data_IF_763342720196
#
_entry.id   IF_763342720196
#
_cell.length_a   1.000
_cell.length_b   1.000
_cell.length_c   1.000
_cell.angle_alpha   90.00
_cell.angle_beta   90.00
_cell.angle_gamma   90.00
#
_symmetry.space_group_name_H-M   'P 1'
#
loop_
_entity.id
_entity.type
_entity.pdbx_description
1 polymer ?
#
# COMPACT_ATOMS: atom_id res chain seq x y z
N UNK A 1 -2.84 -7.24 15.29
CA UNK A 1 -3.89 -6.26 13.97
C UNK A 1 -2.86 -5.33 13.85
N UNK A 2 -2.24 -5.00 12.21
CA UNK A 2 -1.83 -3.53 11.86
C UNK A 2 -2.87 -2.96 11.72
N UNK A 3 -2.42 -1.93 12.16
CA UNK A 3 -3.35 -0.20 11.45
C UNK A 3 -2.23 0.23 10.36
N UNK A 4 -3.61 0.53 9.67
CA UNK A 4 -2.67 1.15 8.60
C UNK A 4 -2.26 2.53 8.32
N UNK A 5 -1.94 3.06 7.62
CA UNK A 5 -1.86 4.18 7.40
C UNK A 5 -0.89 4.82 5.49
N UNK A 6 -2.17 4.93 4.76
CA UNK A 6 -2.00 5.63 4.00
C UNK A 6 -1.00 7.17 3.63
N UNK A 7 -0.09 7.58 2.88
CA UNK A 7 0.33 8.86 2.64
C UNK A 7 0.77 8.84 1.16
N UNK A 8 0.62 10.45 1.20
CA UNK A 8 0.53 10.77 -0.59
C UNK A 8 0.38 11.76 -0.60
N UNK A 9 1.23 12.06 -1.98
CA UNK A 9 0.74 13.52 -2.77
C UNK A 9 -0.57 13.70 -3.28
N UNK A 10 -1.48 15.44 -2.47
CA UNK A 10 -2.74 15.39 -3.07
C UNK A 10 -3.53 14.42 -2.54
N UNK A 11 -4.86 14.34 -3.23
CA UNK A 11 -5.85 13.32 -2.50
C UNK A 11 -5.26 11.59 -3.31
N UNK A 12 -4.33 11.53 -3.52
CA UNK A 12 -3.77 10.05 -3.97
C UNK A 12 -4.10 9.00 -2.44
N UNK A 13 -3.81 9.46 -1.19
CA UNK A 13 -3.94 8.27 -0.31
C UNK A 13 -5.59 8.01 0.19
N UNK A 14 -6.46 9.56 -0.14
CA UNK A 14 -7.66 9.25 -0.08
C UNK A 14 -8.39 8.78 -1.19
N UNK A 15 -8.63 9.11 -2.39
CA UNK A 15 -8.73 8.39 -3.00
C UNK A 15 -8.87 7.16 -3.52
N UNK A 16 -7.63 6.57 -2.97
CA UNK A 16 -6.90 5.16 -2.82
C UNK A 16 -7.82 4.06 -1.47
N UNK A 17 -8.07 4.34 -0.61
CA UNK A 17 -9.04 4.40 0.56
C UNK A 17 -10.18 4.22 0.17
N UNK A 18 -10.94 5.53 -0.62
CA UNK A 18 -12.72 5.49 -1.42
C UNK A 18 -12.20 4.18 -2.14
N UNK A 19 -11.33 3.85 -3.20
CA UNK A 19 -11.63 2.87 -4.16
C UNK A 19 -11.16 1.40 -3.57
N UNK A 20 -10.26 1.39 -2.51
CA UNK A 20 -10.88 -0.11 -1.61
C UNK A 20 -12.13 -0.42 -0.80
N UNK A 21 -12.75 1.12 -0.42
CA UNK A 21 -13.98 0.85 0.27
C UNK A 21 -14.78 -0.02 -0.58
N UNK A 22 -14.76 0.82 -2.31
CA UNK A 22 -15.55 0.22 -3.28
C UNK A 22 -15.53 -1.13 -3.41
N UNK A 23 -14.38 -2.25 -3.08
CA UNK A 23 -14.16 -3.26 -3.33
C UNK A 23 -14.49 -3.96 -2.56
N UNK A 24 -13.47 -3.66 -1.06
CA UNK A 24 -13.31 -4.45 0.07
C UNK A 24 -14.49 -4.12 1.05
N UNK A 25 -15.18 -2.85 1.05
CA UNK A 25 -15.92 -2.35 1.86
C UNK A 25 -15.47 -1.62 3.13
N UNK A 26 -16.24 -0.33 3.96
CA UNK A 26 -15.35 0.12 4.45
C UNK A 26 -14.77 0.02 6.00
N UNK A 27 -13.45 0.53 5.98
CA UNK A 27 -12.69 0.07 6.98
C UNK A 27 -12.08 1.13 7.92
N UNK A 28 -12.69 1.00 9.08
CA UNK A 28 -12.27 1.88 10.66
C UNK A 28 -10.89 2.06 10.95
N UNK A 29 -9.88 1.29 10.68
CA UNK A 29 -8.61 1.29 10.94
C UNK A 29 -7.85 1.20 9.55
N UNK A 30 -8.22 1.96 8.48
CA UNK A 30 -7.66 2.73 7.50
C UNK A 30 -7.44 4.13 7.64
N UNK A 31 -6.66 4.70 7.21
CA UNK A 31 -6.32 6.20 7.53
C UNK A 31 -5.72 6.88 6.36
N UNK A 32 -6.21 7.64 5.62
CA UNK A 32 -5.40 8.48 4.87
C UNK A 32 -5.00 9.90 5.37
N UNK A 33 -3.34 9.89 5.03
CA UNK A 33 -2.97 11.30 5.87
C UNK A 33 -2.33 11.93 4.16
N UNK A 34 -2.88 12.65 3.47
CA UNK A 34 -2.82 13.76 2.83
C UNK A 34 -1.83 14.70 2.65
N UNK A 35 -0.92 15.14 2.19
CA UNK A 35 0.43 15.56 1.67
C UNK A 35 -0.32 16.92 0.50
N UNK A 36 -0.39 18.49 1.09
CA UNK A 36 -1.18 19.07 -0.06
C UNK A 36 0.06 20.12 -0.22
N UNK A 37 -0.32 20.39 -1.81
CA UNK A 37 0.84 21.87 -1.92
C UNK A 37 0.64 23.06 -0.67
N UNK A 38 1.89 23.44 -0.75
CA UNK A 38 2.73 24.09 0.62
C UNK A 38 1.96 23.99 1.94
N UNK A 39 2.16 22.17 1.93
CA UNK A 39 2.82 21.92 3.55
C UNK A 39 4.37 21.84 3.46
N UNK A 40 5.24 21.34 4.47
CA UNK A 40 6.01 21.06 4.65
C UNK A 40 6.04 19.89 5.42
N UNK A 41 7.45 19.31 5.38
CA UNK A 41 7.82 18.17 6.11
C UNK A 41 7.69 17.93 7.71
N UNK A 42 7.34 19.36 8.06
CA UNK A 42 6.81 19.49 9.50
C UNK A 42 5.35 19.59 9.81
N UNK A 43 4.88 19.76 8.86
CA UNK A 43 3.34 19.60 9.00
C UNK A 43 2.73 17.94 8.99
N UNK A 44 2.98 17.58 7.97
CA UNK A 44 3.13 16.12 7.67
C UNK A 44 3.22 15.36 8.87
N UNK A 45 4.76 15.43 9.50
CA UNK A 45 5.27 14.79 10.84
C UNK A 45 4.16 15.50 12.06
N UNK A 46 3.33 16.23 12.21
CA UNK A 46 2.62 16.85 13.15
C UNK A 46 1.13 15.93 12.66
N UNK A 47 0.80 15.50 11.42
CA UNK A 47 -0.21 14.97 11.32
C UNK A 47 -0.22 13.37 11.35
N UNK A 48 1.07 12.98 10.90
CA UNK A 48 1.34 11.40 11.25
C UNK A 48 1.65 11.32 13.02
N UNK A 49 2.42 12.58 13.83
CA UNK A 49 1.94 12.10 15.44
C UNK A 49 0.70 12.54 16.00
N UNK A 50 -0.59 13.23 15.28
CA UNK A 50 -1.94 12.75 15.64
C UNK A 50 -2.55 11.92 15.64
N UNK A 51 -2.26 10.87 14.16
CA UNK A 51 -2.26 9.96 13.78
C UNK A 51 -2.51 8.78 14.48
N UNK A 52 -0.98 8.64 15.20
CA UNK A 52 0.28 7.91 15.75
C UNK A 52 -0.56 7.61 17.43
N UNK A 53 -0.76 8.96 17.59
CA UNK A 53 -1.50 8.81 19.18
C UNK A 53 -2.66 7.94 19.75
N UNK A 54 -4.03 8.00 18.61
CA UNK A 54 -5.18 7.08 18.46
C UNK A 54 -4.85 5.70 17.65
N UNK A 55 -3.56 5.58 17.81
CA UNK A 55 -3.62 4.14 17.12
C UNK A 55 -3.57 3.17 19.16
N UNK A 56 -3.47 2.23 19.22
CA UNK A 56 -3.15 1.37 20.63
C UNK A 56 -1.77 0.98 20.24
N UNK A 57 -0.96 0.77 21.51
CA UNK A 57 0.52 0.71 21.48
C UNK A 57 1.01 -0.61 21.40
N UNK A 58 -0.16 -1.63 21.10
CA UNK A 58 -0.07 -2.76 21.14
C UNK A 58 -0.44 -3.32 19.21
N UNK A 59 -0.69 -2.65 18.71
CA UNK A 59 -0.75 -2.75 17.18
C UNK A 59 0.58 -2.43 16.56
N UNK A 60 0.50 -3.40 15.33
CA UNK A 60 1.64 -2.61 14.80
C UNK A 60 1.16 -1.98 13.77
N UNK A 61 2.09 -0.69 13.30
CA UNK A 61 1.46 0.15 11.92
C UNK A 61 2.52 -0.04 10.90
N UNK A 62 1.62 -0.03 9.74
CA UNK A 62 2.33 -0.31 8.68
C UNK A 62 2.44 1.15 7.59
N UNK A 63 3.01 2.27 7.31
CA UNK A 63 2.72 3.09 6.06
C UNK A 63 2.60 2.79 5.05
N UNK A 64 1.88 3.19 4.26
CA UNK A 64 1.78 2.59 3.28
C UNK A 64 1.38 4.13 2.25
N UNK A 65 3.28 4.43 1.19
CA UNK A 65 3.47 5.67 0.98
C UNK A 65 3.37 5.65 -0.76
N UNK A 66 2.89 6.61 -1.39
CA UNK A 66 3.50 6.65 -3.12
C UNK A 66 4.43 6.54 -3.25
N UNK A 67 5.19 7.35 -3.17
CA UNK A 67 6.80 7.50 -3.43
C UNK A 67 8.34 7.31 -2.84
N UNK A 68 8.99 6.35 -3.16
CA UNK A 68 10.24 6.30 -2.56
C UNK A 68 11.20 7.76 -2.32
N UNK A 69 11.38 8.24 -0.62
CA UNK A 69 12.10 9.21 -0.78
C UNK A 69 11.57 10.79 -1.00
N UNK A 70 10.20 10.60 -1.18
CA UNK A 70 9.61 12.13 -1.07
C UNK A 70 9.19 12.54 0.00
N UNK A 71 8.74 13.48 0.41
CA UNK A 71 8.34 14.06 1.92
C UNK A 71 7.19 13.25 2.59
N UNK A 72 6.26 12.41 1.78
CA UNK A 72 5.45 11.59 2.77
C UNK A 72 6.09 10.65 3.46
N UNK A 73 7.08 9.68 2.10
CA UNK A 73 7.94 8.91 3.07
C UNK A 73 9.10 9.23 4.15
N UNK A 74 9.60 10.46 3.63
CA UNK A 74 10.59 10.92 4.59
C UNK A 74 10.28 10.92 6.14
N UNK A 75 9.01 12.19 5.67
CA UNK A 75 8.34 12.10 6.97
C UNK A 75 7.81 10.77 8.52
N UNK A 76 7.37 9.68 7.15
CA UNK A 76 7.57 8.74 8.07
C UNK A 76 8.58 7.64 8.73
N UNK A 77 9.90 7.90 7.83
CA UNK A 77 10.95 7.59 8.49
C UNK A 77 11.37 7.87 9.53
N UNK A 78 11.25 9.01 10.11
CA UNK A 78 11.53 9.62 11.69
C UNK A 78 11.25 8.90 12.42
N UNK A 79 9.99 8.46 12.41
CA UNK A 79 8.81 7.80 13.52
C UNK A 79 9.35 6.40 13.44
N UNK A 80 9.40 5.57 12.00
CA UNK A 80 10.17 4.04 12.13
C UNK A 80 11.00 4.06 12.39
N UNK A 81 12.47 4.77 12.42
CA UNK A 81 13.82 4.70 13.02
C UNK A 81 13.75 4.47 14.46
N UNK A 82 12.59 5.58 15.18
CA UNK A 82 12.24 5.18 17.19
C UNK A 82 11.38 4.36 17.10
N UNK A 83 10.69 3.54 16.40
CA UNK A 83 9.51 2.86 17.02
C UNK A 83 9.73 1.38 16.39
N UNK A 84 9.84 0.24 16.24
CA UNK A 84 10.02 -1.35 15.74
C UNK A 84 9.04 -2.07 15.49
N UNK A 85 7.41 -1.16 15.85
CA UNK A 85 6.27 -1.99 15.80
C UNK A 85 6.21 -1.07 14.39
N UNK A 86 6.54 -0.32 14.08
CA UNK A 86 6.42 0.56 12.70
C UNK A 86 7.11 0.06 11.06
N UNK A 87 6.72 0.02 10.12
CA UNK A 87 7.34 0.37 8.97
C UNK A 87 6.68 0.45 7.85
N UNK A 88 7.28 0.53 6.25
CA UNK A 88 6.46 0.88 5.50
C UNK A 88 7.00 0.13 4.09
N UNK A 89 6.07 0.77 3.29
CA UNK A 89 6.38 -0.08 2.11
C UNK A 89 5.91 1.75 0.92
N UNK A 90 6.92 1.25 -0.66
CA UNK A 90 6.39 2.75 -0.65
C UNK A 90 6.08 2.63 -2.67
N UNK A 91 5.51 3.27 -3.44
CA UNK A 91 5.53 2.81 -4.34
C UNK A 91 3.84 2.02 -4.85
N UNK A 92 3.09 2.26 -3.84
CA UNK A 92 2.39 1.48 -3.00
C UNK A 92 1.00 1.77 -4.56
N UNK A 93 0.02 0.84 -4.64
CA UNK A 93 -1.11 0.89 -5.93
C UNK A 93 -2.38 0.19 -5.40
N UNK A 94 -3.61 0.01 -5.73
CA UNK A 94 -4.84 -0.26 -5.38
C UNK A 94 -4.65 -2.08 -5.05
N UNK A 95 -4.01 -3.28 -5.89
CA UNK A 95 -4.08 -4.24 -5.66
C UNK A 95 -3.30 -4.78 -4.58
N UNK A 96 -1.95 -3.43 -4.02
CA UNK A 96 -1.18 -3.98 -2.79
C UNK A 96 -2.33 -3.79 -1.52
N UNK A 97 -2.88 -2.16 -1.69
CA UNK A 97 -3.65 -2.06 -0.63
C UNK A 97 -4.79 -3.18 0.02
N UNK A 98 -5.59 -3.72 -1.50
CA UNK A 98 -6.49 -4.89 -0.69
C UNK A 98 -5.81 -5.66 -0.52
N UNK A 99 -4.71 -6.20 -0.60
CA UNK A 99 -3.88 -7.51 -0.01
C UNK A 99 -3.54 -7.49 1.17
N UNK A 100 -3.40 -5.82 1.82
CA UNK A 100 -2.53 -5.83 3.12
C UNK A 100 -4.10 -5.81 3.95
N UNK A 101 -5.17 -5.29 3.50
CA UNK A 101 -6.06 -5.35 3.83
C UNK A 101 -6.65 -6.90 4.63
N UNK A 102 -6.49 -7.86 3.24
CA UNK A 102 -6.85 -8.67 3.45
C UNK A 102 -6.13 -9.92 4.43
N UNK A 103 -4.87 -9.55 4.80
CA UNK A 103 -3.69 -10.50 5.36
C UNK A 103 -3.13 -10.07 7.01
N UNK A 104 -3.68 -8.32 6.92
CA UNK A 104 -3.42 -7.64 8.30
C UNK A 104 -3.84 -8.26 9.56
N UNK A 105 -4.81 -9.07 9.49
CA UNK A 105 -5.13 -9.63 10.97
C UNK A 105 -4.50 -10.86 10.93
N UNK A 106 -4.02 -11.59 9.73
CA UNK A 106 -3.45 -13.26 10.08
C UNK A 106 -1.87 -13.14 10.22
N UNK A 107 -1.07 -12.08 9.70
CA UNK A 107 0.28 -11.83 9.46
C UNK A 107 0.76 -10.88 10.75
N UNK A 108 2.14 -10.77 10.57
CA UNK A 108 3.07 -9.87 11.21
C UNK A 108 3.43 -9.12 10.07
N UNK A 109 3.66 -7.83 10.68
CA UNK A 109 4.25 -6.69 10.31
C UNK A 109 5.34 -7.14 9.20
N UNK A 110 6.58 -7.62 9.75
CA UNK A 110 7.48 -8.12 8.78
C UNK A 110 7.44 -9.17 7.72
N UNK A 111 6.10 -10.13 7.52
CA UNK A 111 5.74 -11.26 6.99
C UNK A 111 4.99 -11.16 5.66
N UNK A 112 4.24 -9.95 6.14
CA UNK A 112 3.29 -9.35 5.45
C UNK A 112 3.52 -8.26 4.22
N UNK A 113 5.31 -7.53 5.00
CA UNK A 113 6.14 -6.90 3.71
C UNK A 113 6.69 -7.71 2.74
N UNK A 114 7.41 -8.92 3.66
CA UNK A 114 7.93 -9.82 2.76
C UNK A 114 7.02 -10.47 1.81
N UNK A 115 5.84 -10.25 1.92
CA UNK A 115 4.80 -10.93 1.00
C UNK A 115 4.37 -10.18 -0.16
N UNK A 116 4.36 -8.58 0.49
CA UNK A 116 3.79 -7.49 -0.63
C UNK A 116 4.97 -7.38 -1.47
N UNK A 117 6.34 -7.09 -0.94
CA UNK A 117 7.46 -7.15 -1.88
C UNK A 117 7.67 -8.12 -3.04
N UNK A 118 6.98 -9.43 -2.67
CA UNK A 118 6.81 -10.11 -3.79
C UNK A 118 5.32 -10.39 -4.92
N UNK A 119 4.47 -9.87 -4.22
CA UNK A 119 3.34 -9.30 -5.30
C UNK A 119 3.09 -7.94 -5.70
N UNK A 120 4.10 -7.18 -5.68
CA UNK A 120 4.39 -5.67 -6.23
C UNK A 120 4.96 -6.15 -7.64
N UNK A 121 5.38 -6.95 -7.75
CA UNK A 121 6.26 -7.48 -9.45
C UNK A 121 4.88 -7.92 -10.18
N UNK A 122 3.81 -8.52 -9.69
CA UNK A 122 2.75 -9.20 -10.01
C UNK A 122 1.53 -8.10 -10.46
N UNK A 123 1.59 -7.14 -9.42
CA UNK A 123 0.54 -6.45 -9.38
C UNK A 123 0.54 -5.30 -10.70
N UNK A 124 1.74 -5.35 -11.27
CA UNK A 124 2.27 -4.63 -12.71
C UNK A 124 1.61 -5.62 -13.78
N UNK A 125 0.93 -5.25 -14.72
CA UNK A 125 0.60 -6.07 -15.73
C UNK A 125 0.36 -4.95 -17.01
N UNK A 126 0.79 -5.97 -17.96
CA UNK A 126 0.98 -5.03 -19.14
C UNK A 126 -0.40 -5.50 -20.19
N UNK A 127 -1.16 -5.48 -20.94
CA UNK A 127 -2.36 -5.57 -21.42
C UNK A 127 -1.82 -6.52 -22.91
N UNK A 128 -0.57 -5.81 -23.64
CA UNK A 128 -0.06 -6.43 -25.05
C UNK A 128 0.38 -7.74 -24.84
N UNK A 129 1.40 -8.44 -23.37
CA UNK A 129 1.56 -9.61 -22.81
C UNK A 129 0.23 -10.66 -22.68
N UNK A 130 -0.63 -10.31 -22.20
CA UNK A 130 -1.62 -11.26 -22.31
C UNK A 130 -2.07 -11.76 -23.43
N UNK A 131 -2.35 -10.76 -24.31
CA UNK A 131 -3.22 -10.54 -25.43
C UNK A 131 -1.85 -11.72 -26.72
N UNK A 132 -0.82 -11.50 -26.27
CA UNK A 132 0.13 -12.45 -27.22
C UNK A 132 0.53 -13.66 -26.60
N UNK A 133 0.47 -14.02 -25.18
CA UNK A 133 0.66 -15.48 -24.77
C UNK A 133 -1.01 -16.07 -25.13
N UNK A 134 -1.96 -15.17 -24.89
CA UNK A 134 -3.30 -16.00 -25.48
C UNK A 134 -3.74 -16.20 -27.06
N UNK A 135 -2.78 -15.67 -28.09
CA UNK A 135 -2.83 -15.50 -29.43
C UNK A 135 -1.68 -17.02 -29.37
N UNK A 136 -0.88 -17.23 -28.75
CA UNK A 136 -0.04 -18.45 -28.95
C UNK A 136 -0.23 -19.73 -28.54
N UNK A 137 -1.02 -19.70 -26.79
CA UNK A 137 -1.86 -21.15 -26.86
C UNK A 137 -3.18 -21.25 -27.72
N UNK A 138 -3.74 -20.51 -28.44
CA UNK A 138 -4.61 -20.71 -29.43
C UNK A 138 -4.10 -21.54 -30.53
N UNK A 139 -3.18 -21.29 -30.96
CA UNK A 139 -2.21 -21.71 -31.84
C UNK A 139 -1.58 -22.87 -31.59
N UNK A 140 -0.97 -23.22 -30.61
CA UNK A 140 -0.57 -24.83 -29.94
C UNK A 140 -1.25 -25.58 -29.89
N UNK A 141 -2.10 -25.38 -29.41
CA UNK A 141 -3.89 -26.16 -29.31
C UNK A 141 -4.62 -26.57 -30.70
N UNK A 142 -4.30 -25.57 -31.46
CA UNK A 142 -4.67 -25.90 -33.23
C UNK A 142 -3.82 -26.69 -34.11
N UNK A 143 -2.44 -26.66 -33.56
CA UNK A 143 -1.54 -28.25 -33.98
C UNK A 143 -1.97 -28.99 -33.24
N UNK A 144 -2.24 -28.94 -32.06
CA UNK A 144 -2.46 -30.44 -31.31
C UNK A 144 -3.33 -31.13 -31.73
N UNK A 145 -4.55 -30.63 -32.29
CA UNK A 145 -5.96 -31.26 -32.52
C UNK A 145 -5.64 -31.89 -34.22
N UNK A 146 -4.81 -31.37 -35.36
CA UNK A 146 -4.48 -32.14 -36.17
C UNK A 146 -3.73 -33.14 -36.35
#
# INVERSE_FOLDING_TARGET
>A
MISVIISGHGDFPIALKESSGMIFGEENHLIAVPFFKGEGIQTLQEKYHQTLQDIPKENEVLFLVDIFGGTPYNAAASFIAKDQRMDMAAGINLPILLEVLSLREHLKLKELLNHLKKMSQQSFQVCSEHLEKAKTVCEEKREDEL
#
